data_IF_521457166991
#
_entry.id   IF_521457166991
#
_cell.length_a   1.000
_cell.length_b   1.000
_cell.length_c   1.000
_cell.angle_alpha   90.00
_cell.angle_beta   90.00
_cell.angle_gamma   90.00
#
_symmetry.space_group_name_H-M   'P 1'
#
loop_
_entity.id
_entity.type
_entity.pdbx_description
1 polymer ?
#
# COMPACT_ATOMS: atom_id res chain seq x y z
N UNK A 1 18.46 5.21 -12.41
CA UNK A 1 17.57 5.81 -11.85
C UNK A 1 16.49 4.80 -10.94
N UNK A 2 16.38 4.97 -10.09
CA UNK A 2 15.09 4.08 -9.31
C UNK A 2 13.66 4.28 -10.15
N UNK A 3 12.57 3.48 -10.26
CA UNK A 3 11.13 3.34 -10.33
C UNK A 3 10.29 4.05 -9.32
N UNK A 4 9.70 5.21 -9.89
CA UNK A 4 8.72 5.78 -8.64
C UNK A 4 7.81 5.02 -8.41
N UNK A 5 7.19 4.88 -7.04
CA UNK A 5 6.21 4.23 -6.34
C UNK A 5 5.23 4.79 -5.92
N UNK A 6 3.97 4.12 -5.76
CA UNK A 6 3.25 4.58 -4.64
C UNK A 6 3.34 3.54 -3.10
N UNK A 7 3.13 3.91 -2.04
CA UNK A 7 3.55 3.05 -1.02
C UNK A 7 3.00 3.07 -0.02
N UNK A 8 1.84 2.41 0.48
CA UNK A 8 1.06 2.01 1.81
C UNK A 8 1.60 1.47 2.47
N UNK A 9 1.95 1.63 4.09
CA UNK A 9 2.70 0.85 4.97
C UNK A 9 2.11 0.59 5.80
N UNK A 10 1.38 -0.60 6.52
CA UNK A 10 0.75 -0.84 7.66
C UNK A 10 0.37 -2.60 8.01
N UNK A 11 0.67 -2.94 9.05
CA UNK A 11 0.14 -4.68 9.33
C UNK A 11 -0.74 -5.20 8.25
N UNK A 12 -2.05 -4.58 8.24
CA UNK A 12 -2.66 -4.95 6.94
C UNK A 12 -3.51 -5.80 7.57
N UNK A 13 -3.62 -6.78 8.61
CA UNK A 13 -3.85 -7.86 9.50
C UNK A 13 -5.41 -7.92 9.09
N UNK A 14 -6.01 -9.08 8.60
CA UNK A 14 -7.59 -8.98 8.45
C UNK A 14 -7.98 -7.72 7.32
N UNK A 15 -7.56 -6.90 6.35
CA UNK A 15 -7.76 -6.23 5.55
C UNK A 15 -8.89 -5.60 5.51
N UNK A 16 -9.57 -5.01 6.59
CA UNK A 16 -11.16 -3.99 7.21
C UNK A 16 -11.30 -3.57 5.97
N UNK A 17 -12.25 -2.95 6.14
CA UNK A 17 -12.72 -1.53 5.67
C UNK A 17 -11.54 -0.72 5.51
N UNK A 18 -11.12 -0.41 6.70
CA UNK A 18 -9.96 1.12 7.17
C UNK A 18 -9.08 0.92 5.65
N UNK A 19 -8.49 -0.68 6.09
CA UNK A 19 -7.03 -1.19 5.14
C UNK A 19 -7.55 -1.30 4.19
N UNK A 20 -8.91 -1.59 3.16
CA UNK A 20 -9.17 -1.24 2.00
C UNK A 20 -9.48 0.35 1.52
N UNK A 21 -9.67 0.85 2.30
CA UNK A 21 -9.68 2.41 2.15
C UNK A 21 -7.97 2.89 1.63
N UNK A 22 -6.58 2.66 2.45
CA UNK A 22 -5.85 2.81 2.18
C UNK A 22 -5.03 2.68 0.96
N UNK A 23 -5.57 1.08 0.90
CA UNK A 23 -4.98 0.67 -0.30
C UNK A 23 -5.58 0.58 -1.86
N UNK A 24 -7.05 1.10 -1.46
CA UNK A 24 -7.78 1.73 -2.82
C UNK A 24 -6.95 3.09 -3.19
N UNK A 25 -6.59 3.68 -2.07
CA UNK A 25 -6.26 5.48 -2.25
C UNK A 25 -4.48 4.98 -2.86
N UNK A 26 -3.94 3.78 -2.49
CA UNK A 26 -2.34 4.12 -2.90
C UNK A 26 -2.64 3.63 -4.38
N UNK A 27 -3.70 2.53 -5.03
CA UNK A 27 -3.68 1.91 -6.68
C UNK A 27 -4.29 3.37 -7.29
N UNK A 28 -5.32 4.43 -6.59
CA UNK A 28 -5.81 5.59 -7.69
C UNK A 28 -4.38 6.46 -7.81
N UNK A 29 -3.78 6.49 -6.70
CA UNK A 29 -2.88 7.68 -7.16
C UNK A 29 -1.67 6.81 -7.64
N UNK A 30 -1.05 5.81 -7.80
CA UNK A 30 -0.46 5.11 -8.69
C UNK A 30 -1.05 4.92 -10.18
N UNK A 31 -2.29 4.55 -10.48
CA UNK A 31 -2.60 4.85 -11.35
C UNK A 31 -2.59 6.26 -12.05
N UNK A 32 -2.64 7.22 -11.94
CA UNK A 32 -2.70 8.73 -11.83
C UNK A 32 -1.41 8.77 -12.62
N UNK A 33 -0.44 8.61 -11.59
CA UNK A 33 1.14 8.70 -11.99
C UNK A 33 1.89 7.63 -12.57
N UNK A 34 1.20 6.72 -13.52
CA UNK A 34 1.63 5.70 -14.17
C UNK A 34 3.03 5.39 -14.02
N UNK A 35 2.78 4.60 -12.35
CA UNK A 35 3.47 4.28 -11.42
C UNK A 35 2.89 2.70 -10.75
N UNK A 36 3.79 2.26 -10.49
CA UNK A 36 3.35 1.06 -8.69
C UNK A 36 2.54 1.27 -7.87
N UNK A 37 2.06 0.74 -7.34
CA UNK A 37 1.56 0.66 -5.95
C UNK A 37 1.97 -0.17 -5.04
N UNK A 38 2.59 -0.08 -4.02
CA UNK A 38 3.73 -1.17 -3.23
C UNK A 38 2.66 -1.16 -1.52
N UNK A 39 2.33 -2.24 -1.45
CA UNK A 39 2.37 -2.44 -0.25
C UNK A 39 3.54 -3.11 0.79
N UNK A 40 3.56 -2.51 1.95
CA UNK A 40 4.34 -2.93 2.47
C UNK A 40 4.20 -3.21 3.78
N UNK A 41 4.24 -4.43 4.72
CA UNK A 41 3.84 -5.07 5.33
C UNK A 41 4.98 -5.49 6.51
N UNK A 42 4.53 -6.43 7.72
CA UNK A 42 5.16 -6.88 8.80
C UNK A 42 5.40 -8.16 8.97
N UNK A 43 6.02 -9.06 8.97
CA UNK A 43 6.24 -10.13 9.39
C UNK A 43 7.64 -10.66 9.66
N UNK A 44 7.93 -11.10 11.23
CA UNK A 44 6.72 -11.56 12.10
C UNK A 44 6.08 -10.58 12.51
N UNK A 45 4.35 -10.49 13.36
CA UNK A 45 3.89 -9.60 13.58
C UNK A 45 4.56 -8.56 14.61
N UNK A 46 4.49 -7.37 14.50
CA UNK A 46 5.83 -6.41 14.83
C UNK A 46 5.55 -6.12 16.83
N UNK A 47 4.36 -7.13 17.19
CA UNK A 47 3.94 -7.30 18.37
C UNK A 47 3.98 -8.30 19.04
#
# INVERSE_FOLDING_TARGET
>A
MGKKAVVAIGVFDGVHLGHRRILKAAVRIARGKNTKAIAVTFYPHPL
#
